data_IF_364708653386
#
_entry.id   IF_364708653386
#
_cell.length_a   1.000
_cell.length_b   1.000
_cell.length_c   1.000
_cell.angle_alpha   90.00
_cell.angle_beta   90.00
_cell.angle_gamma   90.00
#
_symmetry.space_group_name_H-M   'P 1'
#
loop_
_entity.id
_entity.type
_entity.pdbx_description
1 polymer ?
#
# COMPACT_ATOMS: atom_id res chain seq x y z
N UNK A 1 13.27 -7.62 -23.69
CA UNK A 1 14.06 -6.46 -23.10
C UNK A 1 13.05 -6.26 -21.91
N UNK A 2 13.38 -6.76 -20.70
CA UNK A 2 12.51 -6.86 -19.22
C UNK A 2 12.26 -5.51 -18.64
N UNK A 3 10.96 -4.66 -18.83
CA UNK A 3 10.85 -3.77 -18.28
C UNK A 3 11.51 -3.86 -16.83
N UNK A 4 12.28 -3.53 -16.47
CA UNK A 4 12.96 -3.44 -14.89
C UNK A 4 11.58 -2.78 -14.09
N UNK A 5 11.48 -3.74 -12.97
CA UNK A 5 10.74 -2.90 -11.94
C UNK A 5 10.56 -1.36 -11.98
N UNK A 6 10.46 -0.58 -12.20
CA UNK A 6 10.34 0.54 -11.86
C UNK A 6 9.81 1.37 -10.66
N UNK A 7 10.37 1.04 -9.61
CA UNK A 7 10.29 2.45 -8.82
C UNK A 7 9.52 3.77 -8.45
N UNK A 8 8.39 3.95 -7.91
CA UNK A 8 7.74 4.88 -8.22
C UNK A 8 8.12 5.69 -6.39
N UNK A 9 8.84 6.77 -7.13
CA UNK A 9 9.30 7.98 -5.21
C UNK A 9 8.64 8.63 -5.13
N UNK A 10 8.45 8.88 -3.54
CA UNK A 10 7.28 9.44 -2.75
C UNK A 10 8.29 9.98 -2.09
N UNK A 11 9.94 10.55 -2.09
CA UNK A 11 10.66 10.94 -1.36
C UNK A 11 11.72 9.95 -0.58
N UNK A 12 11.45 8.89 -0.95
CA UNK A 12 13.18 7.89 -0.67
C UNK A 12 13.82 7.55 -1.76
N UNK A 13 13.45 7.28 -2.76
CA UNK A 13 14.59 7.15 -4.07
C UNK A 13 13.91 6.87 -5.15
N UNK A 14 14.44 6.67 -6.22
CA UNK A 14 13.96 6.47 -7.90
C UNK A 14 14.51 4.88 -7.91
N UNK A 15 15.27 3.95 -7.42
CA UNK A 15 16.19 2.42 -7.77
C UNK A 15 16.79 2.19 -6.51
N UNK A 16 16.99 1.22 -5.89
CA UNK A 16 17.02 -0.02 -4.82
C UNK A 16 18.64 0.83 -4.10
N UNK A 17 19.53 1.46 -5.09
CA UNK A 17 20.94 1.93 -4.34
C UNK A 17 20.26 3.18 -3.39
N UNK A 18 19.51 3.84 -3.98
CA UNK A 18 19.46 5.39 -3.35
C UNK A 18 18.28 5.04 -2.66
N UNK A 19 17.21 4.26 -2.53
CA UNK A 19 16.21 3.71 -1.55
C UNK A 19 17.09 3.12 -0.49
N UNK A 20 17.88 2.29 -0.36
CA UNK A 20 18.59 2.10 0.83
C UNK A 20 19.57 2.39 1.29
N UNK A 21 20.04 4.07 0.54
CA UNK A 21 20.88 4.66 1.24
C UNK A 21 20.11 5.55 1.84
N UNK A 22 19.11 6.11 1.19
CA UNK A 22 17.83 6.99 2.42
C UNK A 22 17.82 6.33 3.42
N UNK A 23 17.18 4.67 3.87
CA UNK A 23 16.66 3.78 4.74
C UNK A 23 17.79 4.22 5.40
N UNK A 24 19.15 4.16 5.24
CA UNK A 24 20.16 3.68 6.25
C UNK A 24 20.78 4.79 6.52
N UNK A 25 19.98 6.58 6.08
CA UNK A 25 20.42 7.55 6.86
C UNK A 25 19.35 7.98 7.53
N UNK A 26 18.07 7.50 7.41
CA UNK A 26 16.83 7.75 8.57
C UNK A 26 16.44 6.22 9.03
N UNK A 27 17.58 5.01 9.17
CA UNK A 27 17.30 4.39 10.17
C UNK A 27 17.11 4.75 11.60
N UNK A 28 16.43 4.09 12.35
CA UNK A 28 16.33 3.84 14.12
C UNK A 28 17.88 3.11 14.67
N UNK A 29 17.60 2.79 15.79
CA UNK A 29 18.61 2.11 16.34
C UNK A 29 18.57 0.71 16.27
N UNK A 30 16.94 0.13 16.09
CA UNK A 30 16.29 -0.70 16.09
C UNK A 30 16.03 -1.31 14.22
N UNK A 31 15.60 -0.74 13.86
CA UNK A 31 14.91 -0.72 12.38
C UNK A 31 15.89 0.56 11.27
N UNK A 32 16.03 -0.54 10.35
CA UNK A 32 16.75 0.00 8.96
C UNK A 32 15.40 0.65 8.14
N UNK A 33 14.52 -0.22 7.56
CA UNK A 33 13.19 -0.13 7.03
C UNK A 33 12.36 -0.85 7.38
N UNK A 34 11.25 -0.58 7.01
CA UNK A 34 9.33 -1.57 6.93
C UNK A 34 9.80 -1.63 5.50
N UNK A 35 8.65 -2.85 5.01
CA UNK A 35 8.53 -3.51 3.81
C UNK A 35 6.88 -3.36 3.99
N UNK A 36 6.25 -2.88 3.99
CA UNK A 36 4.31 -3.45 3.69
C UNK A 36 4.25 -3.59 2.09
N UNK A 37 2.73 -4.75 2.30
CA UNK A 37 2.77 -5.38 0.50
C UNK A 37 1.00 -4.79 0.81
N UNK A 38 0.86 -3.88 -0.32
CA UNK A 38 -0.84 -3.70 -0.78
C UNK A 38 -1.05 -4.66 -1.78
N UNK A 39 -2.22 -5.27 -0.99
CA UNK A 39 -2.52 -6.37 -2.12
C UNK A 39 -3.80 -7.07 -1.56
N UNK A 40 -4.72 -6.10 -2.41
CA UNK A 40 -6.32 -5.75 -2.26
C UNK A 40 -6.43 -6.97 -3.24
N UNK A 41 -7.45 -8.46 -2.86
CA UNK A 41 -8.09 -9.11 -3.38
C UNK A 41 -8.23 -9.25 -4.43
N UNK A 42 -7.77 -10.57 -5.34
CA UNK A 42 -7.80 -10.53 -6.64
C UNK A 42 -9.15 -10.16 -7.77
N UNK A 43 -10.22 -11.07 -6.69
CA UNK A 43 -11.98 -10.53 -7.13
C UNK A 43 -12.27 -9.13 -7.14
N UNK A 44 -11.68 -8.40 -6.12
CA UNK A 44 -12.27 -6.77 -6.40
C UNK A 44 -11.34 -6.44 -7.24
N UNK A 45 -10.16 -6.85 -7.35
CA UNK A 45 -9.18 -6.14 -8.28
C UNK A 45 -9.84 -6.31 -10.29
N UNK A 46 -10.75 -7.49 -10.11
CA UNK A 46 -11.45 -7.79 -11.74
C UNK A 46 -12.27 -7.31 -11.80
N UNK A 47 -12.84 -6.57 -10.75
CA UNK A 47 -14.07 -5.42 -11.39
C UNK A 47 -13.32 -4.75 -11.84
N UNK A 48 -12.13 -3.92 -12.24
CA UNK A 48 -11.52 -2.99 -12.64
C UNK A 48 -11.08 -3.26 -13.99
N UNK A 49 -11.41 -2.37 -14.94
CA UNK A 49 -10.87 -2.77 -16.26
C UNK A 49 -9.26 -3.20 -16.07
N UNK A 50 -8.46 -3.80 -16.82
CA UNK A 50 -7.07 -4.08 -17.15
C UNK A 50 -6.43 -2.85 -16.83
N UNK A 51 -6.44 -1.94 -18.32
CA UNK A 51 -6.01 -0.67 -18.24
C UNK A 51 -5.52 0.34 -17.18
N UNK A 52 -6.71 0.10 -15.99
CA UNK A 52 -6.68 0.95 -15.19
C UNK A 52 -6.38 0.40 -13.84
N UNK A 53 -5.92 -0.90 -13.87
CA UNK A 53 -5.53 -2.00 -12.40
C UNK A 53 -4.28 -1.15 -11.81
N UNK A 54 -3.44 -1.17 -12.61
CA UNK A 54 -1.91 0.08 -12.29
C UNK A 54 -2.09 1.65 -11.71
N UNK A 55 -3.00 2.59 -12.15
CA UNK A 55 -2.73 3.56 -11.54
C UNK A 55 -3.95 3.62 -10.62
N UNK A 56 -4.70 2.50 -10.61
CA UNK A 56 -5.69 1.85 -9.58
C UNK A 56 -5.14 1.89 -8.30
N UNK A 57 -4.17 0.54 -8.28
CA UNK A 57 -3.57 0.40 -7.42
C UNK A 57 -2.53 1.11 -6.08
N UNK A 58 -2.15 2.20 -7.56
CA UNK A 58 -1.10 3.02 -6.91
C UNK A 58 -1.83 3.89 -6.16
N UNK A 59 -3.16 4.71 -6.46
CA UNK A 59 -3.78 5.90 -5.91
C UNK A 59 -4.12 5.07 -4.57
N UNK A 60 -4.60 3.69 -4.57
CA UNK A 60 -4.95 3.02 -3.19
C UNK A 60 -3.34 2.74 -2.37
N UNK A 61 -2.69 2.12 -2.72
CA UNK A 61 -1.15 2.76 -2.07
C UNK A 61 -0.93 4.10 -1.54
N UNK A 62 -0.84 4.75 -2.20
CA UNK A 62 -0.80 6.06 -1.74
C UNK A 62 -1.13 6.72 -0.66
N UNK A 63 -2.86 6.73 -1.19
CA UNK A 63 -4.08 6.81 0.30
C UNK A 63 -3.09 6.06 1.44
N UNK A 64 -3.43 4.83 1.33
CA UNK A 64 -3.37 3.79 2.40
C UNK A 64 -2.00 4.96 3.72
N UNK A 65 -0.86 4.66 2.95
CA UNK A 65 0.33 5.60 3.06
C UNK A 65 -0.22 6.50 4.06
N UNK A 66 -0.03 7.34 3.29
CA UNK A 66 -0.36 8.51 3.76
C UNK A 66 -1.48 9.05 5.18
N UNK A 67 -2.72 8.42 4.75
CA UNK A 67 -3.73 8.31 5.73
C UNK A 67 -3.21 8.09 7.17
N UNK A 68 -2.57 6.49 6.81
CA UNK A 68 -2.21 5.97 7.93
C UNK A 68 -0.80 6.15 8.66
N UNK A 69 0.24 7.47 8.25
CA UNK A 69 0.92 7.68 9.00
C UNK A 69 0.19 9.22 9.25
N UNK A 70 -0.67 10.09 8.75
CA UNK A 70 -1.15 11.07 9.00
C UNK A 70 -1.64 10.71 10.31
N UNK A 71 -2.92 9.95 10.29
CA UNK A 71 -3.67 9.62 11.53
C UNK A 71 -2.62 9.16 12.78
N UNK A 72 -1.53 8.90 12.57
CA UNK A 72 -0.14 8.79 13.87
C UNK A 72 0.56 9.82 14.26
N UNK A 73 -0.08 10.90 13.31
CA UNK A 73 0.34 12.07 13.36
C UNK A 73 2.46 12.71 13.20
N UNK A 74 2.32 11.75 11.70
CA UNK A 74 3.93 12.03 11.15
C UNK A 74 3.58 12.22 9.98
N UNK A 75 4.60 11.99 9.42
CA UNK A 75 4.93 11.48 7.51
C UNK A 75 6.19 10.98 7.38
N UNK A 76 5.89 10.10 6.33
CA UNK A 76 7.50 9.04 6.19
C UNK A 76 7.91 9.20 4.65
N UNK A 77 9.02 9.63 4.36
CA UNK A 77 9.51 9.39 2.55
C UNK A 77 9.19 8.18 2.35
N UNK A 78 8.38 7.37 1.45
CA UNK A 78 8.70 6.29 0.70
C UNK A 78 8.37 5.94 -0.62
N UNK A 79 9.22 4.38 -0.55
CA UNK A 79 9.10 4.47 -2.28
C UNK A 79 8.49 3.02 -2.47
N UNK A 80 7.61 2.60 -3.56
CA UNK A 80 7.16 1.35 -3.64
C UNK A 80 7.29 1.19 -5.49
N UNK A 81 7.10 -0.49 -5.51
CA UNK A 81 6.77 -0.97 -7.19
C UNK A 81 5.20 -1.32 -7.22
N UNK A 82 4.68 -1.63 -8.05
CA UNK A 82 3.45 -2.33 -8.48
C UNK A 82 4.28 -3.03 -9.36
N UNK A 83 3.43 -5.08 -8.91
CA UNK A 83 4.03 -6.01 -9.53
C UNK A 83 2.55 -6.93 -10.26
N UNK A 84 2.82 -7.41 -10.65
CA UNK A 84 1.70 -8.07 -11.37
C UNK A 84 1.99 -9.47 -11.63
N UNK A 85 1.89 -10.48 -10.29
CA UNK A 85 1.98 -11.72 -10.22
C UNK A 85 1.26 -12.71 -10.51
N UNK A 86 1.15 -13.90 -10.53
CA UNK A 86 0.05 -14.62 -10.86
C UNK A 86 -0.41 -14.96 -9.67
N UNK A 87 -1.59 -15.60 -9.05
CA UNK A 87 -2.48 -16.45 -8.35
C UNK A 87 -1.88 -18.17 -8.62
N UNK A 88 -1.93 -18.60 -7.92
CA UNK A 88 -1.85 -20.02 -7.93
C UNK A 88 -2.72 -20.59 -8.98
N UNK A 89 -4.16 -20.71 -9.16
CA UNK A 89 -5.38 -20.38 -9.83
C UNK A 89 -4.62 -19.31 -11.44
N UNK A 90 -3.65 -19.20 -11.51
CA UNK A 90 -3.60 -18.23 -12.64
C UNK A 90 -3.67 -16.73 -12.94
N UNK A 91 -4.72 -16.58 -11.91
CA UNK A 91 -5.23 -14.98 -11.78
C UNK A 91 -4.60 -13.84 -11.86
N UNK A 92 -4.40 -12.66 -12.39
CA UNK A 92 -3.67 -11.66 -12.79
C UNK A 92 -3.52 -11.32 -10.78
N UNK A 93 -2.34 -10.96 -9.90
CA UNK A 93 -2.46 -10.30 -9.04
C UNK A 93 -1.62 -9.41 -8.72
N UNK A 94 -2.38 -8.13 -9.16
CA UNK A 94 -1.55 -6.61 -9.22
C UNK A 94 -1.43 -6.54 -7.49
N UNK A 95 -0.47 -6.10 -7.04
CA UNK A 95 -0.25 -5.43 -5.90
C UNK A 95 1.38 -5.06 -5.53
N UNK A 96 1.29 -4.13 -4.62
CA UNK A 96 2.84 -2.70 -4.32
C UNK A 96 3.54 -3.70 -3.17
N UNK A 97 4.67 -3.33 -3.53
CA UNK A 97 5.90 -3.13 -2.82
C UNK A 97 6.45 -1.40 -2.04
N UNK A 98 6.14 -1.51 -0.78
CA UNK A 98 6.32 -0.20 -0.05
C UNK A 98 7.19 -0.73 0.47
N UNK A 99 8.71 0.51 0.51
CA UNK A 99 9.53 0.47 1.44
C UNK A 99 9.64 1.48 1.93
N UNK A 100 9.69 2.04 3.45
CA UNK A 100 9.64 3.33 4.09
C UNK A 100 10.83 3.51 5.43
N UNK A 101 11.58 4.08 5.64
CA UNK A 101 12.63 4.03 6.74
C UNK A 101 12.51 3.82 8.21
N UNK A 102 13.06 3.50 9.26
CA UNK A 102 12.92 3.11 10.21
C UNK A 102 12.72 4.81 11.27
N UNK A 103 12.60 5.81 10.62
CA UNK A 103 12.08 7.04 11.19
C UNK A 103 11.10 7.70 10.99
N UNK A 104 10.28 8.43 10.87
CA UNK A 104 9.29 8.78 10.72
C UNK A 104 9.40 10.92 11.26
N UNK A 105 9.41 11.50 10.16
CA UNK A 105 9.19 12.99 10.91
C UNK A 105 7.66 13.49 11.43
N UNK A 106 7.56 13.32 12.80
CA UNK A 106 6.55 13.81 13.57
C UNK A 106 6.33 15.43 13.65
N UNK A 107 5.08 15.56 13.69
CA UNK A 107 4.53 17.00 13.30
C UNK A 107 5.09 18.00 14.10
N UNK A 108 5.84 17.76 15.42
CA UNK A 108 5.95 18.49 16.74
C UNK A 108 7.38 18.29 17.22
N UNK A 109 8.37 16.77 17.07
CA UNK A 109 9.18 16.46 17.24
C UNK A 109 9.88 16.21 16.58
N UNK A 110 9.80 16.41 15.36
CA UNK A 110 10.93 15.93 14.37
C UNK A 110 11.22 14.63 13.55
N UNK A 111 12.29 13.65 13.25
CA UNK A 111 12.39 12.42 13.46
C UNK A 111 12.55 11.78 14.43
N UNK A 112 11.63 11.12 14.37
CA UNK A 112 11.06 10.37 15.56
C UNK A 112 11.74 8.46 15.28
N UNK A 113 12.09 7.32 15.73
CA UNK A 113 11.83 6.41 15.52
C UNK A 113 10.40 5.58 15.10
N UNK A 114 9.77 5.42 13.82
CA UNK A 114 8.76 4.40 13.87
C UNK A 114 8.57 3.47 14.24
N UNK A 115 7.16 2.72 15.03
CA UNK A 115 7.43 1.71 15.36
C UNK A 115 5.75 1.65 15.25
N UNK A 116 5.53 0.08 14.68
CA UNK A 116 4.59 -0.92 14.42
C UNK A 116 4.14 -1.93 15.72
N UNK A 117 3.58 -1.62 16.40
CA UNK A 117 3.63 -2.58 17.62
C UNK A 117 2.09 -3.43 17.78
N UNK A 118 1.54 -4.44 17.29
CA UNK A 118 0.47 -5.01 17.55
C UNK A 118 -0.36 -4.46 18.87
N UNK A 119 0.31 -5.14 20.12
CA UNK A 119 0.17 -4.58 21.03
C UNK A 119 -0.68 -2.96 21.34
N UNK A 120 -0.21 -1.94 20.77
CA UNK A 120 -1.25 -0.51 20.35
C UNK A 120 -2.23 -0.92 19.54
N UNK A 121 -2.42 -1.73 18.77
CA UNK A 121 -3.74 -1.29 17.97
C UNK A 121 -2.88 -1.05 16.32
N UNK A 122 -1.61 -0.38 16.08
CA UNK A 122 -1.21 0.30 14.60
C UNK A 122 -1.60 -1.05 13.52
N UNK A 123 -1.75 -1.92 13.89
CA UNK A 123 -1.93 -3.04 12.77
C UNK A 123 -3.49 -3.35 12.70
N UNK A 124 -4.00 -3.06 13.46
CA UNK A 124 -5.46 -2.85 13.30
C UNK A 124 -5.98 -1.56 12.88
N UNK A 125 -5.56 -0.40 12.89
CA UNK A 125 -5.88 0.93 12.35
C UNK A 125 -5.16 0.97 10.84
N UNK A 126 -3.90 0.25 10.27
CA UNK A 126 -3.52 0.26 9.34
C UNK A 126 -4.59 -1.02 8.41
N UNK A 127 -4.72 -1.85 8.88
CA UNK A 127 -6.22 -2.72 8.49
C UNK A 127 -7.37 -1.78 8.10
N UNK A 128 -7.96 -1.10 8.83
CA UNK A 128 -9.07 -0.65 8.98
C UNK A 128 -8.95 0.38 8.07
N UNK A 129 -7.61 1.53 7.76
CA UNK A 129 -7.79 2.48 6.83
C UNK A 129 -7.61 1.58 5.74
N UNK A 130 -7.01 0.27 5.17
CA UNK A 130 -6.72 -0.03 3.98
C UNK A 130 -7.90 -0.72 3.57
N UNK A 131 -8.79 -1.16 4.56
CA UNK A 131 -10.35 -1.33 4.12
C UNK A 131 -11.41 -0.39 3.76
N UNK A 132 -11.26 0.71 4.62
CA UNK A 132 -11.92 2.00 3.93
C UNK A 132 -11.41 2.88 2.81
N UNK A 133 -10.21 3.03 2.56
CA UNK A 133 -9.39 3.13 1.50
C UNK A 133 -9.80 2.76 0.00
N UNK A 134 -9.51 1.23 0.35
CA UNK A 134 -10.17 0.23 -0.57
C UNK A 134 -11.59 0.78 -1.15
N UNK A 135 -12.36 0.61 -0.08
CA UNK A 135 -13.63 0.62 -0.59
C UNK A 135 -14.23 2.02 -1.30
N UNK A 136 -13.59 3.43 -0.71
CA UNK A 136 -13.67 4.33 -1.27
C UNK A 136 -12.75 4.65 -2.57
N UNK A 137 -11.55 4.17 -3.01
CA UNK A 137 -10.93 4.06 -4.58
C UNK A 137 -12.13 3.32 -5.17
N UNK A 138 -12.64 2.15 -4.85
CA UNK A 138 -13.50 1.18 -5.99
C UNK A 138 -14.95 2.18 -5.85
N UNK A 139 -15.35 2.70 -5.14
CA UNK A 139 -16.39 3.68 -5.25
C UNK A 139 -16.21 4.79 -5.85
N UNK A 140 -14.72 5.61 -6.17
CA UNK A 140 -14.57 6.40 -6.90
C UNK A 140 -14.27 6.00 -8.48
N UNK A 141 -14.16 4.70 -8.68
CA UNK A 141 -13.69 4.23 -10.01
C UNK A 141 -14.65 3.88 -10.70
N UNK A 142 -15.42 2.66 -9.80
CA UNK A 142 -16.10 2.47 -10.33
C UNK A 142 -17.99 2.60 -10.17
N UNK A 143 -18.34 3.55 -9.08
CA UNK A 143 -19.47 3.81 -8.64
C UNK A 143 -19.42 2.42 -7.29
N UNK A 144 -21.02 2.64 -6.71
CA UNK A 144 -21.33 2.29 -5.37
C UNK A 144 -21.97 0.69 -5.47
N UNK A 145 -22.36 0.26 -6.63
CA UNK A 145 -23.10 -0.68 -7.03
C UNK A 145 -22.49 -1.75 -7.37
N UNK A 146 -21.00 -2.11 -6.90
CA UNK A 146 -20.31 -3.41 -6.63
C UNK A 146 -20.34 -3.76 -5.66
N UNK A 147 -20.53 -3.24 -4.62
CA UNK A 147 -20.56 -3.61 -2.53
C UNK A 147 -21.94 -4.43 -2.94
N UNK A 148 -23.07 -4.43 -3.28
CA UNK A 148 -24.11 -4.96 -4.08
C UNK A 148 -24.28 -6.27 -4.31
N UNK A 149 -23.06 -6.09 -5.68
CA UNK A 149 -22.83 -7.33 -6.47
C UNK A 149 -21.95 -8.27 -5.53
N UNK A 150 -21.02 -7.55 -5.55
CA UNK A 150 -19.74 -8.78 -4.30
C UNK A 150 -20.33 -9.20 -3.24
N UNK A 151 -21.03 -8.46 -2.62
CA UNK A 151 -21.97 -8.93 -1.38
C UNK A 151 -22.64 -10.03 -1.70
N UNK A 152 -23.54 -10.21 -2.83
CA UNK A 152 -24.10 -11.18 -3.17
C UNK A 152 -23.35 -12.78 -3.64
N UNK A 153 -22.06 -12.51 -4.55
CA UNK A 153 -21.43 -13.28 -4.41
C UNK A 153 -20.45 -13.93 -3.69
N UNK A 154 -20.12 -13.25 -2.68
CA UNK A 154 -19.68 -13.62 -0.70
C UNK A 154 -20.29 -14.48 -0.46
N UNK A 155 -21.80 -14.53 -0.34
CA UNK A 155 -22.90 -14.93 0.50
C UNK A 155 -23.17 -16.38 -0.58
N UNK A 156 -23.09 -16.02 -1.86
CA UNK A 156 -23.17 -17.09 -2.79
C UNK A 156 -22.80 -17.33 -3.78
N UNK A 157 -21.26 -18.11 -3.89
CA UNK A 157 -20.12 -18.37 -4.44
C UNK A 157 -20.54 -18.99 -6.16
N UNK A 158 -21.17 -19.37 -6.40
CA UNK A 158 -21.96 -19.73 -7.72
C UNK A 158 -22.51 -19.07 -8.75
N UNK A 159 -22.74 -17.94 -8.03
CA UNK A 159 -23.03 -16.83 -9.29
C UNK A 159 -21.50 -15.66 -9.85
#
# INVERSE_FOLDING_TARGET
AGRGERWIDRGLGLHYHAILKNCAHLQSSEVLAWSYVISPEPDLMALIPEKYRSPFIQSLTENIIERYYAERGCSAPYSYVVHEARTQDGRPHTHTHVILPGMAQDDLEGWQPFKNFRSRGHLALLDEIANDELTQTLNRSIGVAWQHEYGLRAVNPEL
#
